data_IF_237015077438
#
_entry.id   IF_237015077438
#
_cell.length_a   1.000
_cell.length_b   1.000
_cell.length_c   1.000
_cell.angle_alpha   90.00
_cell.angle_beta   90.00
_cell.angle_gamma   90.00
#
_symmetry.space_group_name_H-M   'P 1'
#
loop_
_entity.id
_entity.type
_entity.pdbx_description
1 polymer ?
#
# COMPACT_ATOMS: atom_id res chain seq x y z
N UNK A 1 71.57 -30.43 25.65
CA UNK A 1 71.04 -29.95 24.20
C UNK A 1 69.46 -30.30 24.40
N UNK A 2 68.72 -29.53 24.93
CA UNK A 2 66.96 -29.48 25.00
C UNK A 2 66.54 -28.29 24.22
N UNK A 3 66.39 -28.45 22.86
CA UNK A 3 65.89 -27.29 22.12
C UNK A 3 64.37 -27.25 22.45
N UNK A 4 63.41 -26.08 22.82
CA UNK A 4 62.22 -25.94 23.58
C UNK A 4 61.55 -25.32 21.94
N UNK A 5 60.68 -25.99 21.64
CA UNK A 5 59.56 -25.39 20.27
C UNK A 5 58.67 -24.41 21.32
N UNK A 6 58.92 -23.15 20.56
CA UNK A 6 57.83 -22.25 21.07
C UNK A 6 55.88 -22.22 20.08
N UNK A 7 55.01 -23.30 20.52
CA UNK A 7 54.05 -22.67 19.82
C UNK A 7 53.46 -21.58 20.08
N UNK A 8 53.41 -20.91 19.10
CA UNK A 8 53.26 -19.28 18.33
C UNK A 8 51.08 -19.40 18.58
N UNK A 9 50.53 -19.42 19.36
CA UNK A 9 49.00 -18.88 19.82
C UNK A 9 48.70 -17.98 18.64
N UNK A 10 47.97 -18.41 17.20
CA UNK A 10 47.85 -17.01 16.46
C UNK A 10 46.23 -16.84 16.51
N UNK A 11 45.64 -15.88 16.94
CA UNK A 11 44.58 -15.04 17.51
C UNK A 11 44.32 -15.15 16.29
N UNK A 12 43.07 -15.53 15.53
CA UNK A 12 41.97 -15.49 14.67
C UNK A 12 41.26 -14.57 15.09
N UNK A 13 41.57 -13.95 14.60
CA UNK A 13 40.10 -12.45 14.95
C UNK A 13 39.09 -12.90 13.96
N UNK A 14 38.30 -13.19 14.28
CA UNK A 14 36.83 -13.50 13.48
C UNK A 14 35.91 -11.72 13.44
N UNK A 15 36.56 -11.59 12.15
CA UNK A 15 35.34 -10.69 11.70
C UNK A 15 34.37 -10.57 12.12
N UNK A 16 33.39 -10.28 12.78
CA UNK A 16 31.50 -10.82 12.66
C UNK A 16 31.54 -9.20 11.48
N UNK A 17 31.20 -10.07 10.37
CA UNK A 17 30.55 -8.98 9.53
C UNK A 17 29.26 -8.15 9.77
N UNK A 18 29.20 -7.22 10.34
CA UNK A 18 28.07 -6.43 10.71
C UNK A 18 27.34 -6.12 9.32
N UNK A 19 26.24 -7.19 9.45
CA UNK A 19 25.27 -7.12 8.07
C UNK A 19 25.16 -5.33 8.10
N UNK A 20 25.60 -4.57 6.54
CA UNK A 20 25.14 -3.18 6.78
C UNK A 20 23.77 -3.60 6.40
N UNK A 21 22.95 -3.04 7.51
CA UNK A 21 21.59 -2.02 7.39
C UNK A 21 21.52 -1.80 5.64
N UNK A 22 20.85 -1.99 5.03
CA UNK A 22 20.14 -1.99 3.71
C UNK A 22 19.70 -0.35 3.82
N UNK A 23 20.06 0.55 3.61
CA UNK A 23 19.79 1.85 4.19
C UNK A 23 18.44 1.92 3.03
N UNK A 24 17.01 2.41 3.69
CA UNK A 24 16.00 2.08 2.72
C UNK A 24 16.06 3.40 1.42
N UNK A 25 16.18 2.45 -0.02
CA UNK A 25 16.63 3.36 -0.80
C UNK A 25 15.42 4.38 -1.28
N UNK A 26 15.86 5.50 -1.17
CA UNK A 26 14.62 7.10 -1.74
C UNK A 26 14.74 6.78 -3.71
N UNK A 27 13.84 5.88 -4.16
CA UNK A 27 14.02 6.09 -5.66
C UNK A 27 13.34 7.41 -5.92
N UNK A 28 14.00 7.84 -7.66
CA UNK A 28 13.86 8.78 -8.04
C UNK A 28 12.45 8.92 -8.49
N UNK A 29 12.05 7.89 -9.05
CA UNK A 29 10.25 7.64 -9.70
C UNK A 29 9.69 7.44 -8.03
N UNK A 30 9.28 8.75 -7.71
CA UNK A 30 8.11 8.29 -6.49
C UNK A 30 6.51 7.70 -6.57
N UNK A 31 5.91 7.98 -7.88
CA UNK A 31 4.78 7.92 -8.28
C UNK A 31 4.39 6.12 -9.02
N UNK A 32 5.84 6.05 -9.60
CA UNK A 32 5.95 4.33 -10.39
C UNK A 32 5.41 4.92 -11.85
N UNK A 33 5.32 5.99 -12.42
CA UNK A 33 4.73 6.46 -13.58
C UNK A 33 5.78 5.98 -14.92
N UNK A 34 6.83 5.64 -14.54
CA UNK A 34 8.16 5.80 -15.69
C UNK A 34 8.59 6.95 -15.64
N UNK A 35 8.71 7.92 -15.73
CA UNK A 35 9.10 9.16 -15.58
C UNK A 35 9.49 9.94 -14.29
N UNK A 36 11.09 10.46 -14.19
CA UNK A 36 11.99 11.05 -13.45
C UNK A 36 11.11 12.43 -13.36
N UNK A 37 10.18 13.15 -12.69
CA UNK A 37 9.42 14.75 -12.72
C UNK A 37 10.86 15.68 -12.14
N UNK A 38 10.90 16.50 -12.54
CA UNK A 38 11.71 17.98 -11.92
C UNK A 38 11.29 17.56 -10.03
N UNK A 39 10.27 17.57 -9.36
CA UNK A 39 9.80 17.76 -8.32
C UNK A 39 10.26 16.23 -7.76
N UNK A 40 10.22 15.09 -8.44
CA UNK A 40 10.63 13.85 -7.83
C UNK A 40 12.13 13.99 -7.78
N UNK A 41 13.05 14.83 -8.83
CA UNK A 41 14.22 15.00 -8.09
C UNK A 41 14.89 15.85 -7.02
N UNK A 42 13.55 17.05 -7.00
CA UNK A 42 14.07 17.69 -5.97
C UNK A 42 13.64 17.19 -4.51
N UNK A 43 12.67 16.44 -4.08
CA UNK A 43 12.26 15.28 -3.23
C UNK A 43 13.63 14.10 -3.05
N UNK A 44 14.09 13.60 -4.44
CA UNK A 44 15.51 12.60 -4.13
C UNK A 44 16.15 13.81 -3.21
N UNK A 45 17.07 14.73 -3.95
CA UNK A 45 17.88 15.87 -3.48
C UNK A 45 18.02 15.84 -2.13
N UNK A 46 16.62 16.44 -1.62
CA UNK A 46 16.08 16.36 0.06
C UNK A 46 16.50 15.33 0.70
N UNK A 47 16.01 14.12 0.19
CA UNK A 47 15.96 12.80 1.38
C UNK A 47 17.26 12.64 1.01
N UNK A 48 18.49 12.77 0.27
CA UNK A 48 20.27 12.21 -0.02
C UNK A 48 20.25 13.27 0.87
N UNK A 49 19.80 14.70 1.06
CA UNK A 49 20.60 16.03 2.05
C UNK A 49 20.34 15.38 3.50
N UNK A 50 18.61 15.59 3.83
CA UNK A 50 18.10 15.22 5.30
C UNK A 50 17.94 13.80 5.85
N UNK A 51 18.13 12.91 5.11
CA UNK A 51 18.07 11.40 5.02
C UNK A 51 16.72 10.99 4.70
N UNK A 52 16.12 10.06 4.19
CA UNK A 52 14.62 9.84 3.67
C UNK A 52 13.93 9.57 4.88
N UNK A 53 13.03 9.80 5.27
CA UNK A 53 11.64 9.87 5.77
C UNK A 53 11.52 9.04 5.72
N UNK A 54 10.40 8.15 7.40
CA UNK A 54 9.91 6.96 7.60
C UNK A 54 9.10 6.68 5.95
N UNK A 55 8.85 5.53 5.19
CA UNK A 55 7.89 5.85 3.92
C UNK A 55 6.25 6.39 4.50
N UNK A 56 5.84 5.46 5.32
CA UNK A 56 4.55 4.91 5.42
C UNK A 56 4.19 6.21 7.07
N UNK A 57 3.99 6.88 7.05
CA UNK A 57 3.17 7.44 8.40
C UNK A 57 2.20 7.43 8.64
N UNK A 58 1.81 6.74 10.26
CA UNK A 58 -0.41 6.51 10.21
C UNK A 58 -0.02 8.59 11.00
N UNK A 59 -1.24 9.19 10.11
CA UNK A 59 -1.87 10.86 10.46
C UNK A 59 -2.78 10.51 11.69
N UNK A 60 -3.05 9.28 12.13
CA UNK A 60 -3.79 9.36 13.68
C UNK A 60 -5.58 9.98 13.39
N UNK A 61 -5.57 10.46 11.96
CA UNK A 61 -7.11 10.55 12.11
C UNK A 61 -7.46 9.23 10.45
N UNK A 62 -7.26 8.08 10.80
CA UNK A 62 -7.60 7.29 9.70
C UNK A 62 -7.36 7.23 8.53
N UNK A 63 -5.71 7.82 8.61
CA UNK A 63 -5.05 7.73 7.31
C UNK A 63 -3.59 7.60 7.44
N UNK A 64 -3.49 6.97 6.36
CA UNK A 64 -1.68 6.64 6.41
C UNK A 64 -1.19 7.56 5.13
N UNK A 65 -0.11 8.22 5.48
CA UNK A 65 0.80 9.23 4.25
C UNK A 65 1.44 7.65 4.11
N UNK A 66 2.05 7.56 2.79
CA UNK A 66 3.31 7.03 1.73
C UNK A 66 3.88 8.87 1.48
N UNK A 67 4.91 8.73 2.20
CA UNK A 67 6.06 9.94 1.85
C UNK A 67 6.73 9.22 0.00
N UNK A 68 6.97 8.32 0.00
CA UNK A 68 7.45 7.85 -1.40
C UNK A 68 6.79 7.94 -2.22
N UNK A 69 5.54 7.55 -2.72
CA UNK A 69 4.42 7.99 -3.42
C UNK A 69 3.54 9.46 -3.32
N UNK A 70 3.53 9.64 -2.31
CA UNK A 70 2.94 11.49 -2.33
C UNK A 70 1.78 10.98 -2.05
N UNK A 71 1.32 9.91 -2.02
CA UNK A 71 -0.13 9.33 -1.41
C UNK A 71 -0.74 9.43 0.00
N UNK A 72 -1.72 9.73 -0.15
CA UNK A 72 -2.20 9.74 1.45
C UNK A 72 -3.60 8.28 1.22
N UNK A 73 -3.46 7.56 1.62
CA UNK A 73 -4.50 6.50 2.29
C UNK A 73 -5.61 5.98 3.21
N UNK A 74 -6.54 5.68 2.91
CA UNK A 74 -7.69 5.04 4.05
C UNK A 74 -6.97 4.15 4.64
N UNK A 75 -6.83 4.13 5.90
CA UNK A 75 -7.42 2.70 7.03
C UNK A 75 -8.42 2.12 6.97
N UNK A 76 -8.24 0.47 7.04
CA UNK A 76 -9.34 -0.14 7.47
C UNK A 76 -9.45 -0.03 8.61
N UNK A 77 -10.57 -0.49 8.88
CA UNK A 77 -11.62 -1.04 9.98
C UNK A 77 -12.34 -2.07 10.64
N UNK A 78 -12.42 -2.68 11.39
CA UNK A 78 -13.56 -3.80 11.87
C UNK A 78 -14.44 -3.17 13.05
N UNK A 79 -15.32 -2.53 12.23
CA UNK A 79 -16.16 -2.15 13.41
C UNK A 79 -17.45 -1.67 12.90
N UNK A 80 -18.16 -1.75 11.11
CA UNK A 80 -19.22 -2.23 9.83
C UNK A 80 -19.20 -0.61 9.75
N UNK A 81 -18.50 -0.21 9.83
CA UNK A 81 -18.88 1.34 8.95
C UNK A 81 -18.48 1.29 7.79
N UNK A 82 -18.69 2.21 7.22
CA UNK A 82 -18.00 2.42 5.36
C UNK A 82 -16.44 1.69 5.07
N UNK A 83 -15.84 1.68 6.22
CA UNK A 83 -14.13 1.80 5.93
C UNK A 83 -14.09 0.50 6.40
N UNK A 84 -14.57 -0.42 6.74
CA UNK A 84 -14.74 -1.92 7.42
C UNK A 84 -14.07 -2.38 6.28
N UNK A 85 -13.67 -3.49 6.93
CA UNK A 85 -12.47 -4.01 5.43
C UNK A 85 -13.27 -5.20 4.98
N UNK A 86 -14.34 -5.88 5.59
CA UNK A 86 -15.46 -7.12 5.02
C UNK A 86 -15.95 -6.02 4.19
N UNK A 87 -16.25 -4.75 3.63
CA UNK A 87 -17.05 -4.39 3.31
C UNK A 87 -16.49 -4.76 1.40
N UNK A 88 -17.61 -5.00 0.56
CA UNK A 88 -17.53 -5.87 -0.58
C UNK A 88 -18.21 -4.41 -1.60
N UNK A 89 -17.90 -3.74 -2.84
CA UNK A 89 -18.37 -3.34 -3.88
C UNK A 89 -18.22 -3.57 -5.30
N UNK A 90 -18.56 -3.05 -6.08
CA UNK A 90 -18.90 -3.42 -7.58
C UNK A 90 -18.02 -2.17 -8.49
N UNK A 91 -17.56 -2.62 -9.16
CA UNK A 91 -16.44 -1.58 -10.21
C UNK A 91 -17.91 -1.11 -11.43
N UNK A 92 -18.47 -2.00 -11.68
CA UNK A 92 -19.79 -1.65 -12.56
C UNK A 92 -20.81 -1.99 -12.15
N UNK A 93 -22.42 -1.21 -12.46
CA UNK A 93 -23.58 -1.32 -12.16
C UNK A 93 -23.71 -2.60 -12.99
N UNK A 94 -24.92 -3.60 -12.42
CA UNK A 94 -25.49 -4.19 -13.69
C UNK A 94 -26.46 -3.75 -14.67
N UNK A 95 -26.42 -2.14 -14.49
CA UNK A 95 -27.34 -1.28 -15.62
C UNK A 95 -26.20 -0.70 -16.95
N UNK A 96 -25.55 -0.84 -16.28
CA UNK A 96 -24.10 -0.75 -17.34
C UNK A 96 -24.24 -1.97 -18.42
N UNK A 97 -24.56 -1.51 -19.30
CA UNK A 97 -25.02 -2.87 -21.12
C UNK A 97 -23.67 -3.32 -21.23
N UNK A 98 -22.80 -2.72 -21.08
CA UNK A 98 -21.44 -2.25 -21.37
C UNK A 98 -19.87 -3.62 -20.37
N UNK A 99 -20.55 -2.56 -19.10
CA UNK A 99 -20.00 -3.28 -17.76
C UNK A 99 -18.52 -2.82 -17.72
N UNK A 100 -18.00 -1.38 -18.93
CA UNK A 100 -16.98 -1.13 -18.69
C UNK A 100 -16.66 0.30 -18.05
N UNK A 101 -17.63 0.96 -17.60
CA UNK A 101 -18.26 2.06 -16.88
C UNK A 101 -18.15 2.59 -15.41
N UNK A 102 -17.45 3.72 -14.59
CA UNK A 102 -17.47 2.92 -13.18
C UNK A 102 -18.54 3.74 -12.48
N UNK A 103 -19.67 2.79 -12.82
CA UNK A 103 -20.92 2.78 -12.49
C UNK A 103 -20.98 2.10 -11.30
N UNK A 104 -20.33 1.35 -10.45
CA UNK A 104 -20.91 0.14 -9.49
C UNK A 104 -20.60 1.09 -8.02
N UNK A 105 -20.90 0.24 -6.93
CA UNK A 105 -21.29 0.92 -5.41
C UNK A 105 -19.61 1.54 -5.00
N UNK A 106 -18.55 0.46 -5.77
CA UNK A 106 -17.58 1.60 -5.68
C UNK A 106 -17.58 2.78 -5.73
N UNK A 107 -18.20 3.40 -7.04
CA UNK A 107 -17.91 4.90 -6.82
C UNK A 107 -19.19 5.65 -6.29
N UNK A 108 -20.36 5.00 -6.70
CA UNK A 108 -21.61 5.67 -6.48
C UNK A 108 -21.74 5.22 -4.62
N UNK A 109 -21.68 4.82 -4.03
CA UNK A 109 -21.79 4.66 -2.83
C UNK A 109 -20.12 4.79 -1.99
N UNK A 110 -19.52 3.72 -1.95
CA UNK A 110 -17.92 3.86 -0.52
C UNK A 110 -17.15 5.24 -1.19
N UNK A 111 -17.19 6.10 -2.75
CA UNK A 111 -16.08 7.12 -2.76
C UNK A 111 -17.37 8.14 -2.82
N UNK A 112 -18.04 7.91 -3.20
CA UNK A 112 -19.09 9.03 -3.11
C UNK A 112 -19.66 9.55 -1.55
N UNK A 113 -19.34 8.45 -0.49
CA UNK A 113 -19.71 8.68 0.90
C UNK A 113 -19.07 9.12 1.30
N UNK A 114 -17.13 8.67 1.55
CA UNK A 114 -16.27 9.46 1.23
C UNK A 114 -16.00 10.86 1.20
N UNK A 115 -16.04 10.81 0.19
CA UNK A 115 -15.67 12.81 -0.30
C UNK A 115 -17.08 13.71 0.11
N UNK A 116 -18.28 12.85 0.68
CA UNK A 116 -19.62 13.83 0.75
C UNK A 116 -19.39 14.20 2.04
N UNK A 117 -18.41 13.32 3.39
CA UNK A 117 -18.71 13.43 4.68
C UNK A 117 -17.25 14.10 4.53
N UNK A 118 -16.35 14.60 3.09
CA UNK A 118 -14.83 14.84 3.65
C UNK A 118 -13.86 14.39 4.57
N UNK A 119 -14.13 13.11 4.58
CA UNK A 119 -12.61 12.08 5.15
C UNK A 119 -11.75 13.04 5.59
N UNK A 120 -11.30 12.61 6.57
CA UNK A 120 -9.83 13.23 6.88
C UNK A 120 -9.82 14.57 6.40
N UNK A 121 -10.96 15.73 6.16
CA UNK A 121 -10.85 16.43 5.82
C UNK A 121 -10.71 17.24 4.10
N UNK A 122 -11.23 15.67 3.78
CA UNK A 122 -10.46 15.60 1.93
C UNK A 122 -12.15 15.52 1.40
N UNK A 123 -12.13 15.48 0.04
CA UNK A 123 -13.12 15.67 -0.34
C UNK A 123 -12.39 15.11 -2.31
N UNK A 124 -11.29 14.43 -1.82
CA UNK A 124 -10.88 14.04 -3.58
C UNK A 124 -10.26 12.49 -3.46
N UNK A 125 -11.13 11.89 -2.62
CA UNK A 125 -10.54 10.50 -2.51
C UNK A 125 -11.02 9.47 -3.78
N UNK A 126 -10.86 8.84 -4.39
CA UNK A 126 -10.44 8.40 -5.75
C UNK A 126 -10.18 6.84 -5.02
N UNK A 127 -10.35 5.41 -6.31
CA UNK A 127 -10.27 4.60 -6.21
C UNK A 127 -8.01 4.54 -6.87
N UNK A 128 -7.46 3.69 -6.25
CA UNK A 128 -6.24 3.56 -6.38
C UNK A 128 -5.90 2.71 -7.84
N UNK A 129 -5.01 3.21 -8.26
CA UNK A 129 -4.32 2.05 -9.87
C UNK A 129 -3.65 0.92 -9.30
N UNK A 130 -4.25 -0.08 -10.08
CA UNK A 130 -3.00 -1.41 -9.71
C UNK A 130 -1.60 -1.01 -9.59
N UNK A 131 -0.59 0.10 -10.14
CA UNK A 131 0.55 0.55 -9.61
C UNK A 131 0.88 1.06 -8.20
N UNK A 132 -0.03 2.19 -7.86
CA UNK A 132 0.03 2.32 -6.23
C UNK A 132 -0.69 1.22 -5.77
N UNK A 133 -1.60 0.31 -5.82
CA UNK A 133 -1.89 -0.57 -4.52
C UNK A 133 -0.24 -1.53 -4.88
N UNK A 134 0.16 -1.83 -5.58
CA UNK A 134 1.43 -2.62 -5.50
C UNK A 134 2.35 -1.80 -4.84
N UNK A 135 2.03 -0.58 -4.10
CA UNK A 135 3.22 0.30 -4.06
C UNK A 135 3.26 -0.07 -2.27
N UNK A 136 2.34 -0.62 -1.91
CA UNK A 136 2.11 -0.86 -0.47
C UNK A 136 2.08 -2.41 -0.28
N UNK A 137 2.69 -3.19 -0.99
CA UNK A 137 2.78 -4.59 -1.12
C UNK A 137 4.45 -4.79 0.14
N UNK A 138 4.38 -5.56 0.80
CA UNK A 138 5.47 -6.05 1.18
C UNK A 138 5.53 -7.54 1.24
N UNK A 139 6.27 -8.20 0.31
CA UNK A 139 6.40 -9.15 -0.09
C UNK A 139 7.02 -10.32 0.69
N UNK A 140 7.99 -9.92 1.27
CA UNK A 140 8.80 -9.98 2.49
C UNK A 140 8.04 -10.84 4.33
N UNK A 141 7.10 -9.82 3.99
CA UNK A 141 5.79 -10.47 5.20
C UNK A 141 5.17 -11.85 4.95
N UNK A 142 4.82 -12.39 5.44
CA UNK A 142 3.81 -13.46 5.70
C UNK A 142 2.23 -12.53 5.49
N UNK A 143 1.12 -13.43 5.20
CA UNK A 143 -0.09 -12.72 4.81
C UNK A 143 -0.33 -11.61 6.46
N UNK A 144 -0.81 -10.87 6.32
CA UNK A 144 -1.39 -10.09 4.74
C UNK A 144 -0.01 -9.53 4.34
N UNK A 145 0.83 -9.28 3.06
CA UNK A 145 1.49 -8.80 2.36
C UNK A 145 1.43 -7.87 2.17
N UNK A 146 1.13 -7.00 3.06
CA UNK A 146 1.30 -5.74 2.80
C UNK A 146 2.53 -4.99 4.23
N UNK A 147 2.46 -3.62 3.85
CA UNK A 147 3.63 -2.37 4.97
C UNK A 147 3.13 -2.82 6.24
N UNK A 148 3.81 -3.13 7.57
CA UNK A 148 3.41 -2.78 8.62
C UNK A 148 2.09 -1.63 9.18
N UNK A 149 2.07 -0.43 8.37
CA UNK A 149 1.47 0.52 9.05
C UNK A 149 -0.10 0.46 8.39
N UNK A 150 -0.12 -0.56 7.05
CA UNK A 150 -1.80 -1.01 6.62
C UNK A 150 -2.17 -2.36 7.72
N UNK A 151 -1.32 -2.86 8.43
CA UNK A 151 -1.80 -3.93 9.44
C UNK A 151 -1.58 -3.91 11.12
N UNK A 152 -2.22 -3.15 11.58
CA UNK A 152 -1.76 -2.51 13.12
C UNK A 152 -3.54 -3.04 13.89
N UNK A 153 -3.33 -3.33 15.09
CA UNK A 153 -4.41 -3.65 16.04
C UNK A 153 -5.61 -4.02 15.40
N UNK A 154 -5.19 -4.68 14.62
CA UNK A 154 -7.00 -5.54 13.32
C UNK A 154 -7.63 -6.53 14.80
N UNK A 155 -8.57 -5.84 15.22
CA UNK A 155 -9.25 -6.57 16.49
C UNK A 155 -10.96 -5.82 15.89
N UNK A 156 -11.92 -6.98 16.25
CA UNK A 156 -13.54 -6.72 16.08
C UNK A 156 -13.40 -5.75 16.78
N UNK A 157 -14.31 -4.76 15.95
CA UNK A 157 -15.00 -3.11 16.62
C UNK A 157 -13.78 -2.19 16.51
N UNK A 158 -12.80 -2.45 16.12
CA UNK A 158 -11.53 -1.54 15.65
C UNK A 158 -12.02 -0.19 15.15
N UNK A 159 -11.82 0.96 15.27
CA UNK A 159 -12.01 1.99 14.08
C UNK A 159 -10.49 2.37 13.24
N UNK A 160 -10.86 2.94 12.12
CA UNK A 160 -9.63 3.69 11.52
C UNK A 160 -8.97 4.70 12.24
N UNK A 161 -9.36 5.74 13.54
CA UNK A 161 -8.56 5.59 13.90
C UNK A 161 -7.63 5.27 15.78
N UNK A 162 -8.27 4.00 15.33
CA UNK A 162 -7.43 2.88 16.43
C UNK A 162 -6.56 1.57 16.06
N UNK A 163 -6.75 1.86 14.54
CA UNK A 163 -6.46 -0.03 14.02
C UNK A 163 -5.95 0.61 12.49
N UNK A 164 -5.32 -0.34 11.78
CA UNK A 164 -4.95 -0.31 10.33
C UNK A 164 -5.45 -1.79 9.66
N UNK A 165 -6.56 -2.32 9.58
CA UNK A 165 -7.05 -3.87 9.14
C UNK A 165 -6.28 -3.41 7.16
N UNK A 166 -5.91 -5.09 7.04
CA UNK A 166 -4.96 -5.29 5.70
C UNK A 166 -5.55 -6.49 5.11
N UNK A 167 -6.29 -7.45 6.26
CA UNK A 167 -6.37 -8.75 5.73
C UNK A 167 -7.87 -8.86 5.30
N UNK A 168 -8.04 -8.90 3.51
CA UNK A 168 -8.93 -9.35 2.94
C UNK A 168 -8.40 -10.91 2.29
N UNK A 169 -9.91 -11.73 2.85
CA UNK A 169 -9.91 -12.59 2.65
C UNK A 169 -9.86 -13.09 0.89
N UNK A 170 -10.32 -11.77 -0.35
CA UNK A 170 -10.47 -11.28 -1.27
C UNK A 170 -10.08 -9.76 -1.54
N UNK A 171 -9.26 -10.45 -2.72
CA UNK A 171 -8.70 -9.52 -3.61
C UNK A 171 -8.78 -7.56 -3.69
N UNK A 172 -8.17 -6.78 -3.84
CA UNK A 172 -8.83 -5.55 -3.58
C UNK A 172 -9.06 -4.37 -5.10
N UNK A 173 -9.94 -4.22 -5.23
CA UNK A 173 -10.19 -3.30 -6.72
C UNK A 173 -9.01 -2.39 -7.04
N UNK A 174 -8.41 -2.29 -8.21
CA UNK A 174 -7.81 -0.74 -8.72
C UNK A 174 -8.16 -0.45 -9.73
N UNK A 175 -8.71 1.12 -10.21
CA UNK A 175 -9.11 2.02 -11.13
C UNK A 175 -8.72 1.43 -12.55
N UNK A 176 -7.66 0.38 -12.47
CA UNK A 176 -7.01 -0.27 -13.66
C UNK A 176 -8.01 -1.01 -14.56
N UNK A 177 -8.49 -0.82 -15.44
CA UNK A 177 -9.39 -1.74 -16.76
C UNK A 177 -8.27 -2.94 -17.28
N UNK A 178 -8.61 -3.80 -17.26
CA UNK A 178 -8.06 -5.01 -18.00
C UNK A 178 -7.91 -4.34 -19.61
N UNK A 179 -7.13 -4.32 -20.35
CA UNK A 179 -7.11 -3.98 -21.93
C UNK A 179 -7.66 -5.08 -22.28
N UNK A 180 -7.07 -6.38 -22.33
CA UNK A 180 -7.41 -7.01 -23.33
C UNK A 180 -9.46 -7.97 -23.14
N UNK A 181 -10.00 -7.27 -22.01
CA UNK A 181 -10.76 -7.54 -21.89
C UNK A 181 -11.66 -6.33 -20.96
N UNK A 182 -11.87 -5.03 -21.51
CA UNK A 182 -12.21 -4.10 -21.41
C UNK A 182 -13.58 -3.98 -19.75
N UNK A 183 -14.32 -5.27 -19.28
CA UNK A 183 -15.75 -5.61 -18.62
C UNK A 183 -14.43 -6.19 -17.44
N UNK A 184 -13.62 -6.47 -17.21
CA UNK A 184 -12.26 -6.59 -16.38
C UNK A 184 -11.49 -5.42 -15.50
N UNK A 185 -11.39 -5.49 -14.50
CA UNK A 185 -10.29 -4.28 -13.64
C UNK A 185 -9.22 -5.33 -13.11
N UNK A 186 -8.58 -4.96 -12.76
CA UNK A 186 -6.89 -5.82 -12.25
C UNK A 186 -7.47 -4.83 -10.50
N UNK A 187 -6.75 -6.46 -10.43
CA UNK A 187 -7.14 -6.43 -8.24
C UNK A 187 -5.85 -6.61 -8.15
N UNK A 188 -5.72 -6.77 -6.87
CA UNK A 188 -4.40 -7.12 -6.19
C UNK A 188 -4.63 -7.52 -4.69
N UNK A 189 -4.04 -8.94 -4.56
CA UNK A 189 -4.25 -9.78 -3.45
C UNK A 189 -3.54 -8.76 -2.39
N UNK A 190 -3.77 -8.90 -0.98
CA UNK A 190 -2.95 -8.11 -0.12
C UNK A 190 -2.53 -9.40 1.27
N UNK A 191 -3.12 -10.57 0.53
CA UNK A 191 -2.76 -12.13 0.96
C UNK A 191 -1.82 -12.82 0.55
N UNK A 192 -1.31 -12.23 -0.82
CA UNK A 192 0.20 -13.23 -1.01
C UNK A 192 0.60 -12.02 -2.40
N UNK A 193 0.20 -10.67 -2.25
CA UNK A 193 0.78 -9.85 -3.67
C UNK A 193 0.72 -10.61 -5.12
N UNK A 194 -0.59 -11.68 -5.37
CA UNK A 194 -0.99 -11.80 -6.61
C UNK A 194 -1.82 -10.53 -6.95
N UNK A 195 -1.76 -10.53 -8.37
CA UNK A 195 -2.30 -9.62 -9.28
C UNK A 195 -3.29 -10.29 -10.53
N UNK A 196 -4.73 -10.30 -10.19
CA UNK A 196 -5.08 -10.75 -11.29
C UNK A 196 -6.73 -9.91 -11.56
N UNK A 197 -6.89 -10.05 -13.09
CA UNK A 197 -8.47 -9.16 -13.92
C UNK A 197 -9.08 -10.16 -12.97
N UNK A 198 -10.41 -9.23 -13.04
CA UNK A 198 -11.54 -10.22 -12.63
C UNK A 198 -13.26 -9.41 -13.28
N UNK A 199 -13.98 -9.42 -13.53
CA UNK A 199 -15.26 -8.58 -14.17
C UNK A 199 -16.24 -7.73 -13.15
N UNK A 200 -16.10 -6.78 -13.71
CA UNK A 200 -16.22 -5.60 -12.78
C UNK A 200 -17.69 -5.45 -11.71
N UNK A 201 -18.82 -6.39 -12.60
CA UNK A 201 -19.81 -6.32 -12.09
C UNK A 201 -19.59 -7.30 -10.40
N UNK A 202 -18.30 -8.13 -9.97
CA UNK A 202 -18.08 -9.05 -9.03
C UNK A 202 -18.12 -8.33 -7.87
N UNK A 203 -18.36 -8.33 -6.66
CA UNK A 203 -18.16 -7.45 -5.34
C UNK A 203 -16.56 -7.96 -4.81
N UNK A 204 -15.29 -7.04 -4.70
CA UNK A 204 -14.48 -6.88 -3.96
C UNK A 204 -14.23 -5.87 -3.10
N UNK A 205 -13.45 -6.12 -1.92
CA UNK A 205 -13.10 -4.96 -1.22
C UNK A 205 -12.45 -3.74 -1.94
N UNK A 206 -12.27 -2.64 -1.49
CA UNK A 206 -11.76 -1.08 -1.47
C UNK A 206 -10.89 -0.64 -0.71
N UNK A 207 -9.53 -0.14 -1.38
CA UNK A 207 -8.86 0.74 -0.04
C UNK A 207 -9.15 2.26 -1.17
N UNK A 208 -9.11 3.13 -0.40
CA UNK A 208 -9.57 4.93 -1.02
C UNK A 208 -8.05 5.38 -0.78
N UNK A 209 -7.91 6.11 -2.08
CA UNK A 209 -6.36 6.84 -2.20
C UNK A 209 -6.54 8.34 -2.60
N UNK A 210 -5.35 9.34 -2.10
CA UNK A 210 -5.90 10.16 -2.90
C UNK A 210 -4.47 11.03 -2.78
N UNK A 211 -3.57 11.88 -3.42
CA UNK A 211 -2.63 13.11 -3.49
C UNK A 211 -2.12 13.62 -2.02
N UNK A 212 -0.74 13.13 -1.15
CA UNK A 212 -0.42 13.50 0.20
C UNK A 212 -0.42 15.22 0.31
N UNK A 213 -0.90 15.86 -0.40
CA UNK A 213 -1.17 17.35 -0.22
C UNK A 213 -1.70 18.04 -1.43
#
# INVERSE_FOLDING_TARGET
>A
MKMAWLAGLGAVALLTAHGAAILPHCPGDFNGDGEVTVNELVRAVNYALDGCPVRFVDNGNGTVTDHWAGLMWEKKSDDGSIHDQDNVYTWSSETDAEGIEPTGTAFTEFLATLNSEQFAGHADWRMPTRAELETILDLDRPAPATDAAFDVDCVAGCSVTTCSCSFFLDPVWSSTTYFDTPVCAWLVSFDDGSVDPDYKNTPYPVRAVRPAS
#
